data_IF_973122697600
#
_entry.id   IF_973122697600
#
_cell.length_a   1.000
_cell.length_b   1.000
_cell.length_c   1.000
_cell.angle_alpha   90.00
_cell.angle_beta   90.00
_cell.angle_gamma   90.00
#
_symmetry.space_group_name_H-M   'P 1'
#
loop_
_entity.id
_entity.type
_entity.pdbx_description
1 polymer ?
#
# COMPACT_ATOMS: atom_id res chain seq x y z
N UNK A 1 -7.60 -3.49 -18.62
CA UNK A 1 -6.76 -2.23 -18.41
C UNK A 1 -6.54 -2.17 -20.02
N UNK A 2 -7.30 -0.10 -20.34
CA UNK A 2 -7.46 -0.32 -21.60
C UNK A 2 -6.65 0.80 -21.82
N UNK A 3 -5.98 1.94 -20.61
CA UNK A 3 -5.49 2.80 -20.97
C UNK A 3 -3.95 2.44 -20.25
N UNK A 4 -2.60 2.92 -21.30
CA UNK A 4 -1.08 2.46 -21.09
C UNK A 4 -0.82 3.52 -20.25
N UNK A 5 -0.99 4.26 -19.78
CA UNK A 5 -0.91 5.45 -19.21
C UNK A 5 -1.15 5.58 -17.63
N UNK A 6 -2.47 4.49 -17.14
CA UNK A 6 -2.98 4.63 -15.95
C UNK A 6 -2.48 3.13 -15.54
N UNK A 7 -1.97 2.08 -16.17
CA UNK A 7 -1.16 0.79 -16.02
C UNK A 7 0.10 0.87 -15.89
N UNK A 8 1.19 2.57 -15.99
CA UNK A 8 2.30 2.71 -15.65
C UNK A 8 2.03 3.90 -14.70
N UNK A 9 1.58 4.24 -14.07
CA UNK A 9 0.79 4.71 -13.08
C UNK A 9 0.55 4.11 -11.65
N UNK A 10 -0.21 2.87 -12.24
CA UNK A 10 -0.78 2.17 -11.18
C UNK A 10 0.88 1.33 -10.72
N UNK A 11 1.33 0.81 -11.32
CA UNK A 11 2.59 -0.15 -11.29
C UNK A 11 3.68 0.77 -10.44
N UNK A 12 4.11 2.34 -10.81
CA UNK A 12 4.88 2.90 -10.10
C UNK A 12 4.40 3.34 -8.45
N UNK A 13 3.22 3.29 -8.50
CA UNK A 13 2.63 3.55 -7.26
C UNK A 13 3.12 2.60 -6.00
N UNK A 14 2.50 1.06 -7.01
CA UNK A 14 2.61 -0.20 -6.14
C UNK A 14 4.26 -0.51 -5.76
N UNK A 15 4.71 -0.26 -7.52
CA UNK A 15 6.35 -0.54 -6.84
C UNK A 15 7.38 0.24 -5.81
N UNK A 16 6.78 1.29 -5.42
CA UNK A 16 7.20 2.60 -3.84
C UNK A 16 6.85 1.56 -3.42
N UNK A 17 5.88 1.13 -2.73
CA UNK A 17 4.87 0.76 -1.63
C UNK A 17 6.02 -0.54 -1.24
N UNK A 18 6.40 -1.41 -2.43
CA UNK A 18 7.23 -2.29 -2.43
C UNK A 18 8.64 -1.83 -2.12
N UNK A 19 8.86 -1.61 -2.28
CA UNK A 19 10.76 -0.96 -2.16
C UNK A 19 10.77 -0.15 -0.92
N UNK A 20 9.99 0.81 -0.40
CA UNK A 20 10.14 1.22 0.56
C UNK A 20 9.73 0.24 2.04
N UNK A 21 8.96 -1.00 1.62
CA UNK A 21 8.58 -1.82 2.76
C UNK A 21 7.28 -1.13 3.48
N UNK A 22 6.84 -0.68 2.69
CA UNK A 22 5.69 -0.34 3.35
C UNK A 22 4.50 -1.28 3.20
N UNK A 23 4.63 -1.99 2.17
CA UNK A 23 3.30 -2.89 2.12
C UNK A 23 3.85 -4.66 1.54
N UNK A 24 3.33 -5.60 1.82
CA UNK A 24 3.83 -6.77 1.67
C UNK A 24 3.04 -7.21 0.25
N UNK A 25 4.29 -7.63 -0.85
CA UNK A 25 3.74 -7.98 -2.37
C UNK A 25 2.55 -9.60 -1.55
N UNK A 26 1.50 -9.45 -2.43
CA UNK A 26 0.51 -10.38 -2.78
C UNK A 26 0.75 -11.26 -3.45
N UNK A 27 2.22 -11.74 -4.19
CA UNK A 27 2.65 -12.97 -4.91
C UNK A 27 4.06 -13.08 -4.03
N UNK A 28 4.41 -14.31 -4.23
CA UNK A 28 5.65 -14.60 -4.21
C UNK A 28 6.74 -14.16 -4.81
N UNK A 29 7.92 -13.67 -4.34
CA UNK A 29 9.23 -12.94 -4.90
C UNK A 29 9.81 -14.55 -6.07
N UNK A 30 10.16 -14.15 -7.60
CA UNK A 30 10.77 -14.82 -8.16
C UNK A 30 11.93 -13.86 -8.66
N UNK A 31 13.45 -13.82 -7.98
CA UNK A 31 14.14 -12.43 -8.15
C UNK A 31 13.52 -10.86 -8.85
N UNK A 32 12.06 -10.95 -8.79
CA UNK A 32 11.42 -9.70 -9.03
C UNK A 32 12.28 -8.32 -8.74
N UNK A 33 12.50 -7.53 -9.42
CA UNK A 33 12.70 -5.95 -9.03
C UNK A 33 11.08 -5.25 -8.65
N UNK A 34 11.12 -4.52 -7.73
CA UNK A 34 9.47 -4.05 -7.06
C UNK A 34 8.72 -3.57 -8.35
N UNK A 35 9.28 -3.10 -9.55
CA UNK A 35 8.55 -2.37 -10.71
C UNK A 35 8.06 -4.36 -11.46
N UNK A 36 8.32 -5.27 -11.70
CA UNK A 36 8.21 -6.21 -12.12
C UNK A 36 7.01 -7.06 -11.17
N UNK A 37 7.10 -7.16 -10.08
CA UNK A 37 6.40 -7.23 -9.18
C UNK A 37 5.13 -6.73 -9.18
N UNK A 38 5.16 -5.28 -9.21
CA UNK A 38 3.57 -4.57 -9.27
C UNK A 38 2.65 -4.87 -10.39
N UNK A 39 3.85 -5.43 -11.30
CA UNK A 39 3.35 -5.56 -12.81
C UNK A 39 2.81 -6.86 -12.88
N UNK A 40 3.11 -7.66 -12.21
CA UNK A 40 2.73 -9.50 -12.17
C UNK A 40 1.67 -9.03 -10.89
N UNK A 41 1.48 -8.44 -10.17
CA UNK A 41 0.53 -8.39 -9.27
C UNK A 41 -1.16 -8.08 -9.78
N UNK A 42 -0.77 -6.58 -10.10
CA UNK A 42 -1.60 -6.13 -11.50
C UNK A 42 -2.12 -6.91 -12.61
N UNK A 43 -1.34 -8.08 -13.71
CA UNK A 43 -1.56 -9.23 -14.42
C UNK A 43 -2.34 -10.04 -13.82
N UNK A 44 -2.35 -10.60 -12.49
CA UNK A 44 -3.14 -11.14 -11.58
C UNK A 44 -4.80 -10.78 -11.08
N UNK A 45 -4.46 -9.83 -11.28
CA UNK A 45 -5.81 -8.50 -10.89
C UNK A 45 -5.78 -9.01 -9.73
N UNK A 46 -4.69 -8.34 -8.80
CA UNK A 46 -4.59 -8.72 -7.33
C UNK A 46 -4.32 -6.97 -6.73
N UNK A 47 -4.04 -6.30 -7.76
CA UNK A 47 -3.99 -4.76 -7.44
C UNK A 47 -4.62 -3.87 -8.56
N UNK A 48 -5.47 -2.99 -8.33
CA UNK A 48 -6.12 -1.86 -8.95
C UNK A 48 -6.41 -0.94 -8.41
N UNK A 49 -6.74 0.34 -8.67
CA UNK A 49 -7.07 1.66 -7.86
C UNK A 49 -7.78 1.71 -7.09
N UNK A 50 -8.42 1.09 -6.70
CA UNK A 50 -9.02 1.05 -5.36
C UNK A 50 -8.85 0.08 -4.10
N UNK A 51 -8.15 -0.52 -4.35
CA UNK A 51 -7.07 -1.70 -3.21
C UNK A 51 -5.94 -0.55 -2.66
N UNK A 52 -5.55 0.24 -3.68
CA UNK A 52 -4.39 0.97 -3.35
C UNK A 52 -5.36 1.84 -2.36
N UNK A 53 -6.15 2.68 -3.17
CA UNK A 53 -7.17 3.51 -1.97
C UNK A 53 -7.51 3.38 -0.72
N UNK A 54 -7.88 2.16 -1.07
CA UNK A 54 -8.34 1.41 0.65
C UNK A 54 -7.02 1.34 1.55
N UNK A 55 -6.36 0.69 0.94
CA UNK A 55 -4.70 0.50 1.30
C UNK A 55 -3.99 2.09 2.11
N UNK A 56 -4.73 2.96 1.35
CA UNK A 56 -4.14 4.39 2.13
C UNK A 56 -4.99 5.04 3.26
N UNK A 57 -6.57 4.73 3.66
CA UNK A 57 -7.17 4.89 3.86
C UNK A 57 -6.34 4.33 5.88
N UNK A 58 -5.84 5.21 5.92
CA UNK A 58 -5.15 4.93 7.78
C UNK A 58 -6.40 5.60 8.16
N UNK A 59 -7.14 4.65 9.01
CA UNK A 59 -7.53 5.44 10.64
C UNK A 59 -6.37 5.98 11.55
N UNK A 60 -5.37 7.33 11.18
CA UNK A 60 -5.07 7.66 12.15
C UNK A 60 -5.84 8.08 13.25
N UNK A 61 -5.67 7.33 14.23
CA UNK A 61 -5.98 7.50 15.78
C UNK A 61 -5.11 8.57 15.89
N UNK A 62 -5.69 9.72 15.98
CA UNK A 62 -5.22 10.95 16.66
C UNK A 62 -3.98 10.82 17.64
N UNK A 63 -3.05 11.26 17.44
CA UNK A 63 -1.24 10.67 18.17
C UNK A 63 -1.90 11.08 19.60
N UNK A 64 -2.72 12.77 19.74
CA UNK A 64 -3.10 13.32 20.94
C UNK A 64 -4.25 12.13 21.76
N UNK A 65 -4.92 12.05 21.09
CA UNK A 65 -6.02 10.91 22.32
C UNK A 65 -5.25 9.54 22.77
N UNK A 66 -4.25 8.62 22.11
CA UNK A 66 -3.35 8.15 23.19
C UNK A 66 -2.46 8.46 24.18
N UNK A 67 -2.50 9.94 24.69
CA UNK A 67 -1.78 10.46 25.59
C UNK A 67 -2.95 11.07 26.43
N UNK A 68 -4.15 11.18 26.22
CA UNK A 68 -5.27 11.46 27.20
C UNK A 68 -5.51 10.36 28.11
N UNK A 69 -5.52 9.35 27.49
CA UNK A 69 -5.92 8.26 28.75
C UNK A 69 -4.99 7.83 29.66
N UNK A 70 -3.78 7.70 29.45
CA UNK A 70 -2.56 7.82 30.26
C UNK A 70 -2.55 8.86 31.49
N UNK A 71 -3.39 10.15 30.64
CA UNK A 71 -3.56 11.28 31.98
C UNK A 71 -4.68 11.05 33.13
N UNK A 72 -5.42 10.23 32.29
CA UNK A 72 -7.17 10.06 32.96
C UNK A 72 -7.06 9.27 34.01
N UNK A 73 -6.15 7.65 33.98
CA UNK A 73 -6.14 6.54 35.24
C UNK A 73 -5.15 7.17 36.43
N UNK A 74 -4.84 8.63 36.67
CA UNK A 74 -3.78 8.91 37.77
C UNK A 74 -5.02 9.81 38.76
N UNK A 75 -5.86 9.52 38.65
CA UNK A 75 -6.64 10.37 39.95
C UNK A 75 -7.39 9.32 41.00
#
# INVERSE_FOLDING_TARGET
>A
MDNRFELVMLSTKRARQLATGGKEPKLAWENDKPTVMALREIAAGLMDYAVIAEAEIVEDEPLFAAFEDESNEAV
#
